data_IF_249724112904
#
_entry.id   IF_249724112904
#
_cell.length_a   1.000
_cell.length_b   1.000
_cell.length_c   1.000
_cell.angle_alpha   90.00
_cell.angle_beta   90.00
_cell.angle_gamma   90.00
#
_symmetry.space_group_name_H-M   'P 1'
#
loop_
_entity.id
_entity.type
_entity.pdbx_description
1 polymer ?
#
# COMPACT_ATOMS: atom_id res chain seq x y z
N UNK A 1 15.11 2.76 -3.81
CA UNK A 1 14.45 2.56 -5.04
C UNK A 1 12.72 1.65 -4.53
N UNK A 2 12.21 1.84 -4.90
CA UNK A 2 11.03 1.70 -4.70
C UNK A 2 10.86 0.49 -5.83
N UNK A 3 9.89 -0.33 -5.65
CA UNK A 3 9.50 -1.31 -6.57
C UNK A 3 8.09 -2.25 -6.22
N UNK A 4 7.43 -2.03 -7.36
CA UNK A 4 5.91 -2.57 -7.49
C UNK A 4 5.87 -4.28 -7.10
N UNK A 5 5.00 -4.60 -6.25
CA UNK A 5 5.25 -6.14 -5.73
C UNK A 5 4.23 -6.76 -6.02
N UNK A 6 3.87 -8.56 -5.97
CA UNK A 6 2.62 -8.94 -6.85
C UNK A 6 1.56 -9.05 -5.40
N UNK A 7 0.60 -8.57 -5.23
CA UNK A 7 -0.40 -8.85 -4.34
C UNK A 7 -1.02 -9.65 -4.21
N UNK A 8 -1.34 -10.65 -5.16
CA UNK A 8 -2.05 -11.66 -5.43
C UNK A 8 -1.60 -12.95 -4.87
N UNK A 9 0.70 -12.72 -5.01
CA UNK A 9 0.84 -13.66 -4.21
C UNK A 9 1.17 -13.33 -2.50
N UNK A 10 0.73 -12.20 -2.22
CA UNK A 10 0.72 -12.17 -0.90
C UNK A 10 -0.74 -12.82 0.06
N UNK A 11 -1.69 -12.41 -0.87
CA UNK A 11 -3.12 -13.12 -0.58
C UNK A 11 -2.54 -15.08 -0.64
N UNK A 12 -2.34 -15.33 -1.52
CA UNK A 12 -2.02 -16.85 -1.92
C UNK A 12 -0.99 -17.10 -1.24
N UNK A 13 -0.22 -16.22 -0.40
CA UNK A 13 0.90 -16.80 0.73
C UNK A 13 2.08 -17.85 -0.42
N UNK A 14 2.42 -17.32 -1.48
CA UNK A 14 3.63 -17.81 -1.67
C UNK A 14 4.82 -17.19 -1.14
N UNK A 15 5.63 -18.59 -1.02
CA UNK A 15 6.81 -18.43 0.04
C UNK A 15 7.90 -17.39 -0.16
N UNK A 16 7.88 -17.60 -1.53
CA UNK A 16 9.57 -16.59 -2.13
C UNK A 16 8.91 -14.90 -2.20
N UNK A 17 7.48 -14.36 -2.06
CA UNK A 17 6.90 -13.38 -2.28
C UNK A 17 6.51 -13.06 -0.94
N UNK A 18 6.12 -13.94 0.07
CA UNK A 18 6.43 -13.75 1.54
C UNK A 18 7.72 -13.42 2.02
N UNK A 19 8.70 -14.03 1.78
CA UNK A 19 9.87 -13.70 1.93
C UNK A 19 10.49 -12.49 1.77
N UNK A 20 10.72 -12.10 0.21
CA UNK A 20 10.91 -10.34 -0.28
C UNK A 20 10.15 -9.80 0.20
N UNK A 21 8.94 -10.01 0.51
CA UNK A 21 8.01 -8.51 1.41
C UNK A 21 8.34 -8.14 2.61
N UNK A 22 8.98 -9.74 3.55
CA UNK A 22 9.43 -9.21 4.95
C UNK A 22 10.89 -8.62 4.94
N UNK A 23 11.45 -9.03 4.07
CA UNK A 23 12.92 -8.35 3.65
C UNK A 23 12.89 -7.02 3.16
N UNK A 24 11.38 -6.59 3.25
CA UNK A 24 11.98 -4.81 2.66
C UNK A 24 11.32 -3.57 3.70
N UNK A 25 12.47 -2.78 3.50
CA UNK A 25 12.58 -2.26 4.23
C UNK A 25 11.63 -1.34 4.65
N UNK A 26 10.67 -1.24 4.13
CA UNK A 26 8.91 -0.32 4.14
C UNK A 26 8.39 -0.87 2.93
N UNK A 27 7.54 -1.43 3.71
CA UNK A 27 6.32 -1.29 2.48
C UNK A 27 4.76 -0.82 2.58
N UNK A 28 4.41 -0.15 1.39
CA UNK A 28 3.42 0.97 1.35
C UNK A 28 1.99 0.27 0.44
N UNK A 29 0.89 0.00 1.51
CA UNK A 29 0.07 -0.76 1.01
C UNK A 29 -0.86 0.81 0.10
N UNK A 30 -1.52 0.29 -1.15
CA UNK A 30 -2.62 1.10 -1.95
C UNK A 30 -3.32 0.67 -2.26
N UNK A 31 -5.08 0.95 -1.69
CA UNK A 31 -6.42 0.74 -2.43
C UNK A 31 -7.04 1.65 -2.80
N UNK A 32 -7.39 1.30 -4.12
CA UNK A 32 -8.21 1.94 -4.70
C UNK A 32 -10.02 2.04 -3.91
N UNK A 33 -10.35 1.26 -3.43
CA UNK A 33 -11.44 1.14 -3.16
C UNK A 33 -11.79 0.64 -1.06
N UNK A 34 -12.84 0.73 -0.86
CA UNK A 34 -13.32 0.89 1.30
C UNK A 34 -12.89 -0.96 1.39
N UNK A 35 -12.45 -1.70 0.34
CA UNK A 35 -12.65 -2.89 0.44
C UNK A 35 -11.31 -3.69 1.39
N UNK A 36 -10.24 -2.22 1.29
CA UNK A 36 -8.81 -2.89 1.77
C UNK A 36 -8.36 -3.66 1.48
N UNK A 37 -8.41 -4.38 -0.01
CA UNK A 37 -7.71 -5.98 -0.32
C UNK A 37 -6.63 -5.87 -0.26
N UNK A 38 -5.44 -4.54 -0.33
CA UNK A 38 -4.01 -4.47 -0.01
C UNK A 38 -3.72 -4.41 1.38
N UNK A 39 -4.33 -4.24 2.07
CA UNK A 39 -4.43 -3.80 3.56
C UNK A 39 -4.97 -5.31 4.21
N UNK A 40 -5.66 -5.92 3.92
CA UNK A 40 -5.94 -6.86 4.32
C UNK A 40 -5.16 -8.40 4.19
N UNK A 41 -4.75 -8.59 2.70
CA UNK A 41 -3.79 -9.47 1.98
C UNK A 41 -3.02 -9.23 3.28
N UNK A 42 -1.93 -8.22 3.36
CA UNK A 42 -0.64 -7.95 4.37
C UNK A 42 -0.83 -8.56 5.86
N UNK A 43 -1.90 -7.89 6.27
CA UNK A 43 -2.26 -8.20 7.24
C UNK A 43 -2.50 -9.80 7.81
N UNK A 44 -3.25 -10.58 7.22
CA UNK A 44 -3.57 -11.84 7.26
C UNK A 44 -2.06 -12.60 6.64
N UNK A 45 -1.73 -11.99 5.75
CA UNK A 45 -0.07 -12.61 5.75
C UNK A 45 1.06 -12.46 7.27
N UNK A 46 0.40 -11.91 7.98
CA UNK A 46 1.37 -11.39 9.19
C UNK A 46 2.01 -10.00 9.47
N UNK A 47 1.84 -9.29 8.46
CA UNK A 47 2.63 -8.11 8.26
C UNK A 47 1.94 -7.17 8.38
N UNK A 48 2.30 -6.55 10.15
CA UNK A 48 1.58 -4.91 10.87
C UNK A 48 2.10 -4.08 10.35
N UNK A 49 3.55 -3.44 10.05
CA UNK A 49 4.47 -2.69 9.50
C UNK A 49 3.97 -2.08 8.17
N UNK A 50 3.08 -1.25 7.64
CA UNK A 50 3.30 -0.95 6.69
C UNK A 50 2.34 0.38 6.34
N UNK A 51 3.05 1.68 5.70
CA UNK A 51 2.27 2.37 5.21
C UNK A 51 0.77 2.41 4.65
N UNK A 52 -0.17 2.56 4.68
CA UNK A 52 -1.58 2.73 3.84
C UNK A 52 -2.09 4.16 3.87
N UNK A 53 -2.21 3.86 2.26
CA UNK A 53 -3.00 4.80 1.54
C UNK A 53 -4.76 3.92 0.61
N UNK A 54 -5.60 5.07 1.17
CA UNK A 54 -7.06 5.04 0.87
C UNK A 54 -7.39 5.98 -0.36
N UNK A 55 -7.29 5.03 -1.49
CA UNK A 55 -7.64 6.81 -2.59
C UNK A 55 -8.73 7.12 -2.05
N UNK A 56 -10.36 6.68 -2.11
CA UNK A 56 -11.06 6.94 -1.79
C UNK A 56 -11.49 8.06 -0.61
N UNK A 57 -10.86 7.54 0.51
CA UNK A 57 -10.29 8.66 1.89
C UNK A 57 -9.92 9.91 1.53
N UNK A 58 -8.73 9.98 0.35
CA UNK A 58 -8.38 11.02 -0.29
C UNK A 58 -9.40 11.73 -1.58
N UNK A 59 -10.79 10.94 -1.38
CA UNK A 59 -11.62 11.64 -2.71
C UNK A 59 -11.60 11.07 -3.94
N UNK A 60 -10.29 10.48 -4.18
CA UNK A 60 -10.06 9.93 -5.04
C UNK A 60 -10.96 8.85 -6.12
N UNK A 61 -12.29 9.11 -6.65
CA UNK A 61 -13.30 7.87 -6.69
C UNK A 61 -12.55 7.59 -8.46
N UNK A 62 -12.67 5.74 -8.36
CA UNK A 62 -12.45 5.38 -9.84
C UNK A 62 -13.26 5.89 -10.84
N UNK A 63 -12.93 6.75 -12.17
CA UNK A 63 -13.23 7.03 -13.17
C UNK A 63 -13.51 8.42 -13.22
N UNK A 64 -13.21 8.58 -12.20
CA UNK A 64 -13.81 10.36 -11.37
C UNK A 64 -12.48 11.33 -11.77
N UNK A 65 -11.76 10.70 -11.46
CA UNK A 65 -10.50 11.08 -10.70
C UNK A 65 -9.27 11.03 -11.52
N UNK A 66 -8.88 12.25 -12.67
CA UNK A 66 -7.90 12.32 -13.69
C UNK A 66 -6.67 12.10 -12.76
N UNK A 67 -5.74 11.69 -13.20
CA UNK A 67 -4.21 12.14 -12.62
C UNK A 67 -3.77 13.53 -13.43
N UNK A 68 -3.58 13.58 -11.93
CA UNK A 68 -2.70 15.28 -11.76
C UNK A 68 -1.46 15.33 -10.88
N UNK A 69 -0.19 15.76 -11.15
CA UNK A 69 0.76 16.03 -10.39
C UNK A 69 0.52 16.02 -8.49
N UNK A 70 -0.31 17.36 -8.45
CA UNK A 70 -0.73 17.42 -7.40
C UNK A 70 -1.43 16.07 -6.20
N UNK A 71 -2.04 15.10 -7.10
CA UNK A 71 -2.92 14.23 -7.01
C UNK A 71 -2.03 13.45 -6.30
N UNK A 72 -0.83 12.97 -7.22
CA UNK A 72 -0.38 12.15 -6.91
C UNK A 72 0.84 12.45 -5.71
N UNK A 73 1.52 13.36 -5.73
CA UNK A 73 1.84 14.04 -4.42
C UNK A 73 1.17 14.21 -3.30
N UNK A 74 -0.25 14.43 -3.05
CA UNK A 74 -0.97 14.23 -1.91
C UNK A 74 -1.41 12.43 -1.32
N UNK A 75 -1.62 11.51 -2.74
CA UNK A 75 -1.44 10.24 -2.41
C UNK A 75 0.04 9.48 -2.02
N UNK A 76 1.07 10.32 -1.87
CA UNK A 76 2.42 9.49 -1.68
C UNK A 76 2.90 10.47 -0.27
N UNK A 77 2.02 11.36 -0.08
CA UNK A 77 2.73 11.81 0.98
C UNK A 77 1.62 11.53 2.23
N UNK A 78 0.04 10.62 2.21
CA UNK A 78 -0.44 10.39 2.60
C UNK A 78 0.44 9.02 3.90
N UNK A 79 1.31 8.67 3.45
CA UNK A 79 2.09 7.14 3.80
C UNK A 79 3.28 7.75 4.69
N UNK A 80 3.27 9.22 4.91
CA UNK A 80 4.64 9.45 4.88
C UNK A 80 4.36 9.92 6.84
N UNK A 81 3.47 10.57 7.59
CA UNK A 81 3.25 10.02 8.62
C UNK A 81 3.54 8.59 9.83
N UNK A 82 2.90 7.65 8.92
CA UNK A 82 3.63 6.02 9.10
C UNK A 82 5.08 6.02 9.44
N UNK A 83 6.04 6.98 8.44
CA UNK A 83 7.25 6.85 8.27
C UNK A 83 7.95 7.52 9.27
N UNK A 84 7.26 8.56 9.65
CA UNK A 84 8.54 9.51 10.12
C UNK A 84 8.72 9.14 12.30
N UNK A 85 7.68 8.28 12.14
CA UNK A 85 7.84 7.77 13.81
C UNK A 85 8.83 6.33 13.47
N UNK A 86 9.08 5.97 12.57
CA UNK A 86 10.00 4.49 12.28
C UNK A 86 11.43 5.15 12.61
N UNK A 87 12.08 5.27 13.95
CA UNK A 87 13.33 5.59 14.15
C UNK A 87 14.62 4.12 14.38
#
# INVERSE_FOLDING_TARGET
MAKMFCLAGIGGRVSGILKTTEAASKIVAIDGCPLNCARKSLEEAGFTDFGHVQLADLGYKKGESPVTEERVLTAAMATVPHFANLS
#
